data_IF_646760782918
#
_entry.id   IF_646760782918
#
_cell.length_a   1.000
_cell.length_b   1.000
_cell.length_c   1.000
_cell.angle_alpha   90.00
_cell.angle_beta   90.00
_cell.angle_gamma   90.00
#
_symmetry.space_group_name_H-M   'P 1'
#
loop_
_entity.id
_entity.type
_entity.pdbx_description
1 polymer ?
#
# COMPACT_ATOMS: atom_id res chain seq x y z
N UNK A 1 -22.62 40.51 29.40
CA UNK A 1 -22.20 41.13 28.21
C UNK A 1 -22.08 39.84 27.11
N UNK A 2 -22.67 39.64 25.96
CA UNK A 2 -22.82 38.65 25.36
C UNK A 2 -21.16 38.66 24.38
N UNK A 3 -20.30 37.86 24.72
CA UNK A 3 -19.03 38.13 23.60
C UNK A 3 -18.99 38.00 22.58
N UNK A 4 -19.51 38.99 21.73
CA UNK A 4 -19.78 38.64 20.14
C UNK A 4 -18.51 37.65 19.48
N UNK A 5 -17.01 37.85 20.14
CA UNK A 5 -16.23 37.48 19.26
C UNK A 5 -16.15 36.13 19.32
N UNK A 6 -17.07 35.15 20.26
CA UNK A 6 -17.24 33.71 20.43
C UNK A 6 -18.19 33.13 18.88
N UNK A 7 -18.98 34.16 17.91
CA UNK A 7 -19.76 33.39 17.44
C UNK A 7 -19.42 33.14 16.51
N UNK A 8 -19.32 32.45 15.60
CA UNK A 8 -18.40 32.23 14.68
C UNK A 8 -19.74 32.24 13.38
N UNK A 9 -19.41 32.95 12.14
CA UNK A 9 -20.33 33.18 10.81
C UNK A 9 -20.64 31.40 10.35
N UNK A 10 -22.06 31.26 9.80
CA UNK A 10 -21.59 30.07 8.91
C UNK A 10 -20.76 29.84 8.03
N UNK A 11 -20.13 30.70 7.20
CA UNK A 11 -18.81 30.53 6.37
C UNK A 11 -17.08 29.92 7.00
N UNK A 12 -17.37 30.36 8.40
CA UNK A 12 -16.30 30.22 9.28
C UNK A 12 -16.26 28.91 9.16
N UNK A 13 -17.50 28.91 10.13
CA UNK A 13 -17.84 27.10 10.25
C UNK A 13 -17.81 25.86 9.36
N UNK A 14 -18.28 26.55 8.10
CA UNK A 14 -18.37 25.65 6.79
C UNK A 14 -16.90 25.40 6.65
N UNK A 15 -15.93 26.56 6.02
CA UNK A 15 -14.18 26.17 6.13
C UNK A 15 -14.26 25.27 7.01
N UNK A 16 -14.24 25.78 8.22
CA UNK A 16 -13.15 25.17 9.74
C UNK A 16 -13.81 23.11 9.02
N UNK A 17 -14.76 23.00 8.83
CA UNK A 17 -15.70 21.41 9.01
C UNK A 17 -14.66 20.97 7.63
N UNK A 18 -14.80 21.70 6.37
CA UNK A 18 -13.92 21.14 5.47
C UNK A 18 -12.66 20.70 5.54
N UNK A 19 -12.20 21.52 6.11
CA UNK A 19 -10.76 21.88 6.46
C UNK A 19 -10.78 20.21 7.70
N UNK A 20 -11.52 19.85 8.90
CA UNK A 20 -11.38 19.09 9.36
C UNK A 20 -11.51 17.62 8.93
N UNK A 21 -12.79 17.80 7.77
CA UNK A 21 -12.98 16.96 7.24
C UNK A 21 -12.28 16.25 5.88
N UNK A 22 -11.11 17.26 5.28
CA UNK A 22 -10.13 17.04 5.08
C UNK A 22 -8.59 16.23 5.44
N UNK A 23 -8.92 16.37 6.94
CA UNK A 23 -7.61 16.32 7.65
C UNK A 23 -8.09 14.57 8.04
N UNK A 24 -9.20 14.34 8.34
CA UNK A 24 -9.87 13.07 8.64
C UNK A 24 -9.55 12.45 7.92
N UNK A 25 -9.81 12.21 6.95
CA UNK A 25 -9.97 11.67 5.66
C UNK A 25 -8.50 11.29 4.78
N UNK A 26 -7.56 11.83 4.82
CA UNK A 26 -5.95 11.96 5.07
C UNK A 26 -5.44 10.54 5.89
N UNK A 27 -5.92 10.64 7.06
CA UNK A 27 -5.96 9.94 8.23
C UNK A 27 -6.49 8.61 7.90
N UNK A 28 -7.82 8.13 7.54
CA UNK A 28 -8.29 6.85 7.03
C UNK A 28 -7.97 6.66 5.81
N UNK A 29 -7.67 7.34 4.83
CA UNK A 29 -6.91 6.73 3.37
C UNK A 29 -6.03 6.29 3.78
N UNK A 30 -4.87 6.48 4.89
CA UNK A 30 -3.65 6.08 5.04
C UNK A 30 -3.55 4.82 6.18
N UNK A 31 -4.62 4.72 7.05
CA UNK A 31 -4.95 3.61 8.02
C UNK A 31 -5.76 2.65 6.85
N UNK A 32 -6.98 2.45 5.71
CA UNK A 32 -7.33 1.48 5.31
C UNK A 32 -6.12 1.34 4.43
N UNK A 33 -5.41 2.04 3.40
CA UNK A 33 -4.39 1.37 2.55
C UNK A 33 -3.20 0.51 3.40
N UNK A 34 -2.74 1.27 4.28
CA UNK A 34 -2.03 0.47 5.43
C UNK A 34 -2.27 -0.29 5.93
N UNK A 35 -3.68 -1.08 6.45
CA UNK A 35 -4.39 -2.48 6.42
C UNK A 35 -4.10 -3.07 5.20
N UNK A 36 -4.86 -2.56 4.09
CA UNK A 36 -5.10 -3.51 3.49
C UNK A 36 -3.63 -4.02 2.85
N UNK A 37 -2.47 -2.99 2.45
CA UNK A 37 -0.85 -3.64 2.55
C UNK A 37 -0.54 -4.60 3.27
N UNK A 38 -1.21 -4.63 4.78
CA UNK A 38 -0.71 -5.87 5.73
C UNK A 38 -1.62 -7.11 5.54
N UNK A 39 -2.12 -6.94 4.70
CA UNK A 39 -2.87 -8.53 4.46
C UNK A 39 -2.15 -9.21 3.25
N UNK A 40 -1.49 -9.00 2.83
CA UNK A 40 -0.78 -8.79 1.53
C UNK A 40 1.02 -9.18 1.49
N UNK A 41 1.12 -8.39 2.98
CA UNK A 41 3.20 -8.64 3.43
C UNK A 41 3.39 -9.90 4.36
N UNK A 42 4.03 -10.40 4.75
CA UNK A 42 4.62 -10.66 6.44
C UNK A 42 5.59 -9.12 6.96
N UNK A 43 4.76 -8.41 8.01
CA UNK A 43 5.23 -7.38 8.37
C UNK A 43 6.01 -8.28 9.99
N UNK A 44 7.43 -8.03 9.26
CA UNK A 44 8.77 -8.48 10.22
C UNK A 44 10.05 -7.45 10.11
N UNK A 45 10.71 -6.92 10.82
CA UNK A 45 11.83 -5.96 11.01
C UNK A 45 12.51 -6.69 10.05
N UNK A 46 12.86 -5.98 8.93
CA UNK A 46 13.79 -6.42 7.97
C UNK A 46 13.62 -7.57 7.03
N UNK A 47 11.68 -7.77 6.93
CA UNK A 47 11.27 -8.77 5.79
C UNK A 47 11.20 -8.19 4.80
N UNK A 48 10.95 -6.97 4.23
CA UNK A 48 10.88 -6.22 3.11
C UNK A 48 12.17 -6.39 2.19
N UNK A 49 13.30 -6.25 3.12
CA UNK A 49 14.68 -6.59 2.69
C UNK A 49 15.14 -7.48 1.81
N UNK A 50 14.63 -8.57 2.87
CA UNK A 50 14.74 -10.27 2.93
C UNK A 50 13.84 -10.43 1.21
N UNK A 51 12.54 -9.76 0.90
CA UNK A 51 12.01 -10.31 -0.20
C UNK A 51 12.55 -9.97 -1.75
N UNK A 52 13.15 -7.85 -1.21
CA UNK A 52 13.77 -7.79 -2.32
C UNK A 52 14.83 -8.28 -2.80
N UNK A 53 15.68 -9.31 -1.83
CA UNK A 53 16.90 -10.62 -2.07
C UNK A 53 16.43 -11.02 -3.13
N UNK A 54 15.36 -11.80 -2.22
CA UNK A 54 15.00 -13.37 -2.82
C UNK A 54 14.73 -13.23 -4.74
N UNK A 55 13.81 -12.32 -4.96
CA UNK A 55 13.25 -11.57 -6.00
C UNK A 55 14.51 -11.16 -6.88
N UNK A 56 15.58 -10.60 -6.70
CA UNK A 56 16.73 -10.34 -6.96
C UNK A 56 17.87 -11.43 -7.39
N UNK A 57 17.68 -12.53 -6.54
CA UNK A 57 18.39 -13.43 -6.45
C UNK A 57 17.72 -14.56 -7.63
N UNK A 58 15.85 -14.68 -7.43
CA UNK A 58 15.37 -15.20 -8.08
C UNK A 58 15.66 -15.29 -10.17
N UNK A 59 15.64 -14.02 -10.54
CA UNK A 59 15.80 -13.47 -11.39
C UNK A 59 17.23 -13.63 -11.52
N UNK A 60 18.03 -13.11 -11.44
CA UNK A 60 19.82 -13.52 -11.43
C UNK A 60 19.92 -14.98 -11.93
N UNK A 61 19.29 -16.18 -11.17
CA UNK A 61 19.09 -17.46 -11.25
C UNK A 61 18.65 -18.17 -12.82
N UNK A 62 17.45 -17.37 -13.09
CA UNK A 62 16.77 -17.79 -14.90
C UNK A 62 17.43 -17.42 -15.55
N UNK A 63 18.19 -16.09 -15.30
CA UNK A 63 19.02 -16.00 -16.46
C UNK A 63 20.32 -16.10 -16.45
N UNK A 64 20.43 -17.12 -15.02
CA UNK A 64 22.14 -17.79 -15.53
C UNK A 64 21.75 -19.31 -16.45
N UNK A 65 22.63 -19.23 -17.33
CA UNK A 65 22.33 -20.56 -18.95
C UNK A 65 23.21 -21.73 -17.57
N UNK A 66 23.76 -21.35 -16.52
CA UNK A 66 24.68 -22.72 -15.83
C UNK A 66 24.40 -22.45 -14.58
N UNK A 67 23.82 -22.17 -13.95
CA UNK A 67 23.53 -21.93 -12.20
C UNK A 67 24.41 -22.45 -11.84
N UNK A 68 25.12 -22.56 -10.71
CA UNK A 68 25.78 -22.77 -9.34
C UNK A 68 25.01 -22.42 -8.44
N UNK A 69 24.41 -23.17 -7.48
CA UNK A 69 23.38 -22.99 -6.64
C UNK A 69 24.18 -22.66 -5.27
N UNK A 70 25.56 -23.15 -5.03
CA UNK A 70 26.35 -22.36 -3.96
C UNK A 70 26.75 -20.60 -4.18
N UNK A 71 26.16 -20.00 -5.25
CA UNK A 71 26.49 -18.60 -6.05
C UNK A 71 24.99 -17.81 -5.08
N UNK A 72 23.87 -18.97 -5.07
CA UNK A 72 22.77 -18.64 -4.79
C UNK A 72 22.22 -18.70 -3.23
N UNK A 73 22.47 -17.73 -2.29
CA UNK A 73 22.55 -18.67 -0.77
C UNK A 73 20.95 -18.72 -0.03
N UNK A 74 19.82 -17.77 -0.83
CA UNK A 74 18.71 -17.96 -0.24
C UNK A 74 17.87 -19.18 -0.82
N UNK A 75 17.78 -19.39 -2.54
CA UNK A 75 17.45 -20.43 -3.20
C UNK A 75 17.84 -21.54 -2.36
N UNK A 76 19.30 -21.61 -1.96
CA UNK A 76 19.63 -22.82 -1.72
C UNK A 76 19.14 -23.20 -0.48
N UNK A 77 18.84 -22.18 0.74
CA UNK A 77 18.19 -22.78 1.83
C UNK A 77 16.80 -22.84 1.98
N UNK A 78 16.05 -22.40 0.89
CA UNK A 78 14.57 -22.78 0.91
C UNK A 78 14.10 -24.10 0.10
N UNK A 79 15.01 -24.76 -0.99
CA UNK A 79 14.47 -26.33 -1.12
C UNK A 79 14.77 -26.55 -0.38
N UNK A 80 13.34 -27.79 -0.56
CA UNK A 80 12.64 -28.59 0.08
C UNK A 80 11.75 -28.09 0.70
N UNK A 81 11.89 -26.55 1.34
CA UNK A 81 11.08 -25.82 2.52
C UNK A 81 9.69 -25.61 1.66
N UNK A 82 10.00 -24.87 0.76
CA UNK A 82 9.33 -23.56 -0.17
C UNK A 82 8.83 -24.65 -1.34
N UNK A 83 9.78 -25.08 -2.15
CA UNK A 83 9.25 -25.54 -3.45
C UNK A 83 10.55 -27.12 -3.53
N UNK A 84 10.08 -28.00 -4.30
CA UNK A 84 10.89 -28.94 -4.30
C UNK A 84 12.39 -28.70 -4.78
N UNK A 85 12.24 -27.69 -5.99
CA UNK A 85 13.77 -27.37 -6.23
C UNK A 85 14.45 -25.35 -6.67
N UNK A 86 15.33 -25.66 -7.23
CA UNK A 86 15.76 -24.00 -7.04
C UNK A 86 14.99 -23.30 -8.15
N UNK A 87 14.74 -24.35 -9.12
CA UNK A 87 13.96 -23.05 -10.27
C UNK A 87 12.38 -23.03 -10.07
N UNK A 88 12.10 -23.97 -9.95
CA UNK A 88 10.38 -23.81 -9.20
C UNK A 88 10.01 -22.72 -8.01
N UNK A 89 10.87 -22.86 -7.19
CA UNK A 89 11.13 -21.81 -6.22
C UNK A 89 11.81 -20.66 -6.50
N UNK A 90 12.45 -20.57 -7.62
CA UNK A 90 12.80 -18.40 -8.20
C UNK A 90 11.30 -18.55 -8.85
N UNK A 91 10.52 -19.35 -9.43
CA UNK A 91 9.74 -18.99 -10.36
C UNK A 91 8.07 -18.80 -9.31
N UNK A 92 8.17 -19.46 -8.40
CA UNK A 92 7.37 -18.70 -6.67
C UNK A 92 7.79 -17.52 -6.62
N UNK A 93 8.93 -17.12 -6.51
CA UNK A 93 9.50 -15.92 -6.01
C UNK A 93 9.06 -14.73 -7.31
N UNK A 94 9.25 -14.85 -8.44
CA UNK A 94 8.90 -13.69 -9.91
C UNK A 94 7.99 -13.71 -9.24
N UNK A 95 6.96 -14.68 -9.48
CA UNK A 95 4.94 -14.82 -9.71
C UNK A 95 4.78 -14.39 -8.21
N UNK A 96 5.18 -14.50 -7.06
CA UNK A 96 4.88 -13.34 -5.76
C UNK A 96 4.87 -12.15 -6.21
N UNK A 97 5.87 -11.61 -6.54
CA UNK A 97 6.90 -10.31 -6.78
C UNK A 97 5.74 -9.45 -7.95
N UNK A 98 5.57 -10.41 -8.87
CA UNK A 98 4.88 -9.66 -9.83
C UNK A 98 3.33 -9.92 -9.21
N UNK A 99 3.02 -10.21 -8.51
CA UNK A 99 1.75 -10.80 -8.02
C UNK A 99 1.66 -9.35 -7.26
N UNK A 100 2.66 -8.97 -6.36
CA UNK A 100 2.80 -8.11 -5.65
C UNK A 100 2.84 -6.69 -5.99
N UNK A 101 3.48 -6.63 -7.10
CA UNK A 101 3.47 -5.28 -7.91
C UNK A 101 2.13 -4.94 -8.12
N UNK A 102 1.24 -5.25 -8.85
CA UNK A 102 0.15 -4.99 -9.34
C UNK A 102 -0.84 -4.80 -8.57
N UNK A 103 -0.63 -5.85 -7.59
CA UNK A 103 -1.79 -5.46 -5.81
C UNK A 103 -1.34 -3.55 -5.64
N UNK A 104 0.29 -3.61 -5.05
CA UNK A 104 0.49 -2.34 -4.93
C UNK A 104 0.19 -0.87 -5.74
N UNK A 105 0.57 -1.67 -7.17
CA UNK A 105 0.38 -0.44 -7.91
C UNK A 105 -1.25 -0.15 -8.18
N UNK A 106 -2.16 -0.66 -7.74
CA UNK A 106 -3.55 -0.60 -7.53
C UNK A 106 -4.12 0.05 -6.26
N UNK A 107 -3.42 -0.19 -5.18
CA UNK A 107 -3.86 0.44 -4.15
C UNK A 107 -2.62 1.79 -3.94
N UNK A 108 -1.94 2.00 -4.67
CA UNK A 108 -1.37 3.39 -4.56
C UNK A 108 -1.94 4.34 -5.51
N UNK A 109 -2.57 3.97 -6.71
CA UNK A 109 -3.58 4.48 -7.38
C UNK A 109 -4.64 4.78 -7.06
N UNK A 110 -5.27 3.96 -5.97
CA UNK A 110 -6.31 4.96 -5.15
C UNK A 110 -6.03 5.32 -3.65
N UNK A 111 -5.25 5.26 -3.37
CA UNK A 111 -4.44 6.09 -2.66
C UNK A 111 -4.28 7.60 -2.72
N UNK A 112 -3.76 7.33 -4.29
CA UNK A 112 -2.85 8.87 -4.72
C UNK A 112 -4.77 9.76 -5.05
N UNK A 113 -5.46 8.89 -5.83
CA UNK A 113 -6.53 9.07 -6.50
C UNK A 113 -7.69 9.84 -5.60
N UNK A 114 -7.92 8.72 -4.11
CA UNK A 114 -8.33 9.44 -3.06
C UNK A 114 -7.90 10.56 -2.94
N UNK A 115 -6.89 11.15 -2.05
CA UNK A 115 -6.14 12.04 -1.49
C UNK A 115 -6.43 13.21 -2.57
N UNK A 116 -5.86 13.19 -3.64
CA UNK A 116 -6.59 14.22 -5.17
C UNK A 116 -7.52 14.74 -5.01
N UNK A 117 -9.00 13.63 -4.73
CA UNK A 117 -9.99 14.15 -4.93
C UNK A 117 -10.59 14.94 -3.40
N UNK A 118 -10.19 14.54 -2.43
CA UNK A 118 -10.21 14.96 -1.28
C UNK A 118 -9.77 16.23 -1.19
N UNK A 119 -8.34 16.43 -1.73
CA UNK A 119 -7.84 18.11 -1.49
C UNK A 119 -8.38 18.90 -2.61
N UNK A 120 -9.02 18.57 -3.67
CA UNK A 120 -10.43 19.08 -4.60
C UNK A 120 -11.59 19.83 -4.18
N UNK A 121 -11.86 18.88 -3.46
CA UNK A 121 -13.73 19.05 -2.64
C UNK A 121 -13.70 20.60 -1.89
N UNK A 122 -14.68 20.95 -2.92
CA UNK A 122 -14.69 22.45 -2.24
C UNK A 122 -16.29 22.48 -0.82
N UNK A 123 -16.70 21.33 -0.55
CA UNK A 123 -17.33 21.12 0.14
C UNK A 123 -16.97 19.49 1.46
N UNK A 124 -17.79 19.46 2.46
CA UNK A 124 -17.96 18.45 2.90
C UNK A 124 -18.39 16.98 2.92
N UNK A 125 -19.68 17.46 1.61
CA UNK A 125 -20.36 16.28 0.98
C UNK A 125 -19.60 15.71 -0.29
N UNK A 126 -18.85 16.73 -0.91
CA UNK A 126 -17.61 16.00 -2.04
C UNK A 126 -16.68 15.30 -0.69
N UNK A 127 -15.57 15.73 0.07
CA UNK A 127 -14.47 14.46 0.73
C UNK A 127 -15.40 13.58 1.32
N UNK A 128 -16.88 13.52 1.36
CA UNK A 128 -17.55 11.78 1.45
C UNK A 128 -17.90 11.28 0.27
N UNK A 129 -17.96 12.21 -0.82
CA UNK A 129 -18.02 11.48 -2.01
C UNK A 129 -17.43 10.55 -2.31
N UNK A 130 -15.93 11.63 -2.17
CA UNK A 130 -14.28 11.26 -2.69
C UNK A 130 -14.05 10.24 -1.80
N UNK A 131 -14.63 9.97 -0.55
CA UNK A 131 -13.94 8.94 0.12
C UNK A 131 -14.37 7.26 0.23
N UNK A 132 -16.07 7.35 -0.76
CA UNK A 132 -16.19 6.21 -1.19
C UNK A 132 -15.66 5.26 -2.06
N UNK A 133 -14.78 5.95 -2.67
CA UNK A 133 -13.75 4.61 -3.47
C UNK A 133 -12.90 3.75 -2.27
N UNK A 134 -11.56 4.49 -1.73
CA UNK A 134 -11.53 3.67 -0.51
C UNK A 134 -12.48 3.16 0.55
N UNK A 135 -13.21 3.75 0.70
CA UNK A 135 -14.44 2.59 1.92
C UNK A 135 -14.78 1.66 1.33
N UNK A 136 -15.61 1.67 0.37
CA UNK A 136 -15.61 0.42 -1.03
C UNK A 136 -15.04 -1.02 -1.24
N UNK A 137 -13.55 0.16 -1.13
CA UNK A 137 -12.47 -1.20 -1.74
C UNK A 137 -11.76 -2.36 -1.08
N UNK A 138 -12.47 -2.35 0.22
CA UNK A 138 -12.01 -3.17 1.45
C UNK A 138 -13.29 -3.19 2.12
N UNK A 139 -13.63 -4.55 2.72
CA UNK A 139 -14.49 -4.63 3.71
C UNK A 139 -14.14 -4.29 4.87
#
# INVERSE_FOLDING_TARGET
>A
MIDWTLMKSPETRATEALAEAKAQARTEITTRISAARATMITTLPGQQMIYMAKEAEAARYIADPAPDLATYPLLAAEIGITAPDAWQLAQIWLAMADLWRQAAAGLEALRLGTAAAVEAAGTVGEVEAAMAAVRGAFP
#
